data_IF_269787151935
#
_entry.id   IF_269787151935
#
_cell.length_a   1.000
_cell.length_b   1.000
_cell.length_c   1.000
_cell.angle_alpha   90.00
_cell.angle_beta   90.00
_cell.angle_gamma   90.00
#
_symmetry.space_group_name_H-M   'P 1'
#
loop_
_entity.id
_entity.type
_entity.pdbx_description
1 polymer ?
#
# COMPACT_ATOMS: atom_id res chain seq x y z
N UNK A 1 -16.03 41.19 24.12
CA UNK A 1 -16.44 39.81 24.00
C UNK A 1 -17.38 39.29 23.11
N UNK A 2 -17.60 38.70 21.85
CA UNK A 2 -18.47 38.69 21.00
C UNK A 2 -19.19 37.32 21.81
N UNK A 3 -20.58 37.60 21.95
CA UNK A 3 -21.17 35.75 22.94
C UNK A 3 -21.43 34.91 22.00
N UNK A 4 -20.86 34.18 22.26
CA UNK A 4 -21.12 32.52 21.55
C UNK A 4 -22.75 31.84 21.32
N UNK A 5 -22.48 31.56 20.23
CA UNK A 5 -23.98 31.09 19.57
C UNK A 5 -24.92 30.37 20.63
N UNK A 6 -26.07 30.26 21.36
CA UNK A 6 -26.79 29.22 22.21
C UNK A 6 -26.53 27.60 21.09
N UNK A 7 -26.76 28.03 20.30
CA UNK A 7 -26.51 26.24 19.48
C UNK A 7 -25.42 26.57 18.41
N UNK A 8 -24.98 25.54 17.84
CA UNK A 8 -24.03 25.27 16.79
C UNK A 8 -24.25 24.41 15.59
N UNK A 9 -24.29 24.00 14.50
CA UNK A 9 -25.02 23.27 13.63
C UNK A 9 -23.64 22.59 13.48
N UNK A 10 -23.00 21.33 13.49
CA UNK A 10 -21.97 20.51 12.74
C UNK A 10 -22.25 19.52 11.39
N UNK A 11 -22.37 20.35 10.48
CA UNK A 11 -22.97 19.57 9.27
C UNK A 11 -22.14 17.31 8.96
N UNK A 12 -22.31 17.10 10.51
CA UNK A 12 -22.06 15.56 10.26
C UNK A 12 -22.50 14.79 11.37
N UNK A 13 -22.20 13.33 10.88
CA UNK A 13 -22.87 12.17 11.90
C UNK A 13 -22.22 12.51 13.07
N UNK A 14 -23.02 11.93 14.12
CA UNK A 14 -22.84 11.78 15.86
C UNK A 14 -21.43 11.11 16.06
N UNK A 15 -21.60 10.02 14.93
CA UNK A 15 -20.24 8.72 15.47
C UNK A 15 -18.88 9.55 14.48
N UNK A 16 -19.29 10.55 13.54
CA UNK A 16 -18.10 10.97 13.26
C UNK A 16 -17.56 11.88 14.44
N UNK A 17 -18.19 12.32 14.56
CA UNK A 17 -17.86 13.90 15.82
C UNK A 17 -17.57 13.47 16.49
N UNK A 18 -18.16 12.12 17.15
CA UNK A 18 -17.20 11.62 18.60
C UNK A 18 -15.89 10.99 18.39
N UNK A 19 -15.73 10.42 17.40
CA UNK A 19 -14.14 10.13 16.62
C UNK A 19 -13.06 11.37 16.46
N UNK A 20 -13.47 11.78 15.92
CA UNK A 20 -12.87 13.55 15.43
C UNK A 20 -12.83 14.32 16.71
N UNK A 21 -13.95 14.33 17.80
CA UNK A 21 -13.71 14.95 19.00
C UNK A 21 -12.52 14.23 19.85
N UNK A 22 -12.72 12.74 20.02
CA UNK A 22 -11.21 12.35 20.56
C UNK A 22 -9.93 12.09 20.24
N UNK A 23 -10.12 12.40 18.57
CA UNK A 23 -8.58 12.26 18.44
C UNK A 23 -7.80 13.13 17.95
N UNK A 24 -8.84 14.87 17.96
CA UNK A 24 -8.15 15.91 17.40
C UNK A 24 -8.27 16.84 18.68
N UNK A 25 -6.94 16.92 19.24
CA UNK A 25 -6.28 18.08 20.22
C UNK A 25 -6.97 19.37 20.12
N UNK A 26 -7.08 20.32 18.68
CA UNK A 26 -7.09 21.43 18.20
C UNK A 26 -8.44 21.48 18.09
N UNK A 27 -9.33 20.42 18.19
CA UNK A 27 -10.92 20.55 18.08
C UNK A 27 -11.69 20.69 19.36
N UNK A 28 -10.57 19.66 20.13
CA UNK A 28 -11.32 19.66 21.85
C UNK A 28 -10.79 21.35 22.37
N UNK A 29 -9.81 21.56 22.11
CA UNK A 29 -9.16 22.97 22.42
C UNK A 29 -10.22 24.16 21.87
N UNK A 30 -10.67 23.94 20.44
CA UNK A 30 -11.68 24.90 20.10
C UNK A 30 -13.09 24.57 20.56
N UNK A 31 -13.55 23.83 21.36
CA UNK A 31 -14.97 23.67 21.96
C UNK A 31 -14.95 23.83 23.64
N UNK A 32 -13.36 23.69 23.70
CA UNK A 32 -13.76 23.61 25.41
C UNK A 32 -14.18 25.03 26.23
N UNK A 33 -14.47 25.75 25.94
CA UNK A 33 -15.14 26.86 26.56
C UNK A 33 -16.53 27.19 26.13
N UNK A 34 -17.24 26.23 25.09
CA UNK A 34 -18.51 26.53 24.33
C UNK A 34 -20.00 25.73 25.49
N UNK A 35 -20.39 26.34 26.13
CA UNK A 35 -21.95 26.19 26.37
C UNK A 35 -22.80 25.91 25.79
N UNK A 36 -22.93 26.05 24.80
CA UNK A 36 -23.95 26.15 23.73
C UNK A 36 -24.26 24.17 23.38
N UNK A 37 -25.38 24.06 22.64
CA UNK A 37 -26.01 23.00 22.27
C UNK A 37 -25.00 22.47 20.95
N UNK A 38 -24.31 21.82 20.43
CA UNK A 38 -23.90 20.74 19.49
C UNK A 38 -25.03 20.05 18.75
N UNK A 39 -25.55 19.99 17.52
CA UNK A 39 -26.41 19.61 16.83
C UNK A 39 -25.33 18.95 15.52
N UNK A 40 -25.96 17.67 15.22
CA UNK A 40 -25.11 16.49 14.22
C UNK A 40 -25.51 16.53 12.73
N UNK A 41 -26.27 17.21 12.60
CA UNK A 41 -26.93 17.06 11.01
C UNK A 41 -26.43 17.19 9.51
N UNK A 42 -26.41 17.43 8.48
CA UNK A 42 -26.27 17.99 7.33
C UNK A 42 -27.24 18.97 7.25
N UNK A 43 -27.29 19.97 6.42
CA UNK A 43 -28.28 21.64 6.12
C UNK A 43 -29.29 20.60 5.75
N UNK A 44 -30.46 21.30 5.13
CA UNK A 44 -31.17 20.37 4.36
C UNK A 44 -31.47 21.22 2.93
N UNK A 45 -29.77 21.54 2.47
CA UNK A 45 -29.48 22.34 1.48
C UNK A 45 -29.17 20.76 0.29
N UNK A 46 -30.05 20.67 -0.76
CA UNK A 46 -29.87 19.34 -1.94
C UNK A 46 -28.82 19.22 -2.34
N UNK A 47 -27.66 19.96 -2.22
CA UNK A 47 -26.17 19.32 -2.85
C UNK A 47 -25.64 18.96 -1.33
N UNK A 48 -26.19 19.08 0.02
CA UNK A 48 -25.81 18.49 0.97
C UNK A 48 -26.21 17.32 1.07
N UNK A 49 -27.61 16.98 0.68
CA UNK A 49 -28.24 16.35 0.65
C UNK A 49 -27.75 15.10 -0.24
N UNK A 50 -27.10 15.17 -1.43
CA UNK A 50 -26.76 14.49 -2.14
C UNK A 50 -25.21 13.97 -1.50
N UNK A 51 -24.39 14.56 -0.55
CA UNK A 51 -23.04 14.22 0.43
C UNK A 51 -23.76 13.11 0.91
N UNK A 52 -24.94 12.66 1.45
CA UNK A 52 -25.68 11.62 2.05
C UNK A 52 -25.38 10.50 1.19
N UNK A 53 -25.69 10.33 0.22
CA UNK A 53 -25.31 9.07 -0.94
C UNK A 53 -23.88 8.77 -1.28
N UNK A 54 -23.04 9.73 -1.01
CA UNK A 54 -21.51 9.64 -0.82
C UNK A 54 -20.94 9.77 0.56
N UNK A 55 -21.04 8.24 0.93
CA UNK A 55 -20.57 8.16 2.32
C UNK A 55 -19.43 8.97 2.84
N UNK A 56 -19.77 9.88 3.56
CA UNK A 56 -18.10 10.65 4.03
C UNK A 56 -18.17 10.63 5.59
N UNK A 57 -18.49 9.36 5.90
CA UNK A 57 -18.79 9.90 7.26
C UNK A 57 -18.34 8.29 8.02
N UNK A 58 -17.38 7.27 7.81
CA UNK A 58 -16.93 6.20 8.40
C UNK A 58 -15.73 6.83 9.34
N UNK A 59 -15.85 6.42 10.41
CA UNK A 59 -14.18 6.92 10.98
C UNK A 59 -12.48 6.37 9.98
N UNK A 60 -11.64 7.11 9.74
CA UNK A 60 -10.64 6.56 9.05
C UNK A 60 -10.70 4.57 9.76
N UNK A 61 -10.50 3.45 8.70
CA UNK A 61 -10.39 2.13 8.95
C UNK A 61 -8.71 2.25 9.23
N UNK A 62 -7.91 3.09 8.53
CA UNK A 62 -6.30 2.84 9.04
C UNK A 62 -6.00 3.28 10.40
N UNK A 63 -5.86 1.92 11.02
CA UNK A 63 -5.49 1.64 12.38
C UNK A 63 -3.76 2.60 12.51
N UNK A 64 -3.50 3.16 13.57
CA UNK A 64 -2.59 3.21 14.38
C UNK A 64 -1.68 2.52 14.62
N UNK A 65 -2.10 1.43 15.14
CA UNK A 65 -1.82 -0.28 15.78
C UNK A 65 -1.42 -1.03 15.36
N UNK A 66 -0.80 -2.24 15.23
CA UNK A 66 -1.55 -3.53 15.11
C UNK A 66 -2.54 -4.15 15.57
N UNK A 67 -2.91 -4.81 13.99
CA UNK A 67 -4.24 -5.27 14.63
C UNK A 67 -4.16 -6.63 14.93
N UNK A 68 -5.20 -7.74 15.76
CA UNK A 68 -5.45 -9.05 15.72
C UNK A 68 -6.11 -9.68 14.05
N UNK A 69 -5.04 -10.06 13.20
CA UNK A 69 -5.71 -10.24 11.90
C UNK A 69 -4.22 -10.65 11.08
N UNK A 70 -4.62 -11.44 10.14
CA UNK A 70 -3.27 -11.68 9.45
C UNK A 70 -2.36 -10.55 9.02
N UNK A 71 -0.99 -10.94 9.05
CA UNK A 71 0.01 -10.11 8.97
C UNK A 71 0.17 -10.35 6.76
N UNK A 72 -0.12 -9.28 6.44
CA UNK A 72 0.38 -9.32 4.63
C UNK A 72 1.45 -8.89 4.34
N UNK A 73 2.02 -9.49 3.64
CA UNK A 73 3.78 -8.98 2.90
C UNK A 73 2.98 -8.84 1.40
N UNK A 74 3.44 -7.31 0.96
CA UNK A 74 3.44 -7.17 -0.82
C UNK A 74 4.72 -6.88 -1.14
N UNK A 75 5.21 -7.30 -2.21
CA UNK A 75 5.90 -6.92 -3.22
C UNK A 75 5.64 -6.68 -4.38
N UNK A 76 6.62 -6.25 -5.80
CA UNK A 76 5.97 -5.83 -6.37
C UNK A 76 7.46 -5.61 -7.73
N UNK A 77 7.76 -6.57 -8.68
CA UNK A 77 8.96 -6.48 -9.47
C UNK A 77 8.34 -5.86 -10.96
N UNK A 78 8.82 -4.64 -11.39
CA UNK A 78 8.67 -4.62 -12.60
C UNK A 78 9.21 -5.40 -13.55
N UNK A 79 10.68 -5.69 -13.12
CA UNK A 79 11.44 -6.58 -13.72
C UNK A 79 10.69 -8.21 -14.73
N UNK A 80 9.67 -8.50 -13.56
CA UNK A 80 8.89 -10.02 -14.29
C UNK A 80 7.68 -9.89 -14.27
N UNK A 81 7.11 -8.62 -13.96
CA UNK A 81 5.34 -8.05 -13.88
C UNK A 81 4.86 -8.83 -13.09
N UNK A 82 5.17 -9.24 -12.22
CA UNK A 82 4.60 -9.75 -10.92
C UNK A 82 4.24 -9.05 -9.73
N UNK A 83 2.86 -9.58 -9.52
CA UNK A 83 2.59 -8.49 -7.98
C UNK A 83 2.70 -9.91 -7.52
N UNK A 84 3.03 -9.71 -6.11
CA UNK A 84 3.07 -10.77 -4.74
C UNK A 84 2.62 -10.34 -3.70
N UNK A 85 1.82 -10.82 -2.61
CA UNK A 85 0.80 -10.88 -1.99
C UNK A 85 1.20 -12.49 -0.95
N UNK A 86 1.56 -12.45 -0.03
CA UNK A 86 1.98 -13.25 1.23
C UNK A 86 1.81 -13.11 1.92
N UNK A 87 0.80 -14.29 2.91
CA UNK A 87 0.93 -14.39 4.38
C UNK A 87 0.92 -15.76 4.96
N UNK A 88 0.86 -15.54 6.78
CA UNK A 88 1.31 -17.13 7.01
C UNK A 88 -0.36 -17.64 7.57
N UNK A 89 -0.46 -18.35 7.52
CA UNK A 89 -1.98 -19.27 8.26
C UNK A 89 -1.59 -20.49 8.33
N UNK A 90 -2.80 -21.42 9.29
CA UNK A 90 -2.50 -22.48 9.87
C UNK A 90 -2.16 -23.46 9.11
N UNK A 91 -2.37 -23.26 7.64
CA UNK A 91 -1.21 -24.12 6.48
C UNK A 91 -0.40 -24.06 6.75
N UNK A 92 0.13 -22.71 6.60
CA UNK A 92 1.60 -22.28 6.64
C UNK A 92 1.46 -21.48 5.81
N UNK A 93 2.48 -20.74 4.85
CA UNK A 93 2.95 -20.09 4.09
C UNK A 93 1.82 -20.13 2.83
N UNK A 94 0.78 -19.17 2.32
CA UNK A 94 0.49 -18.90 1.61
C UNK A 94 0.71 -17.91 0.24
N UNK A 95 0.39 -18.28 -0.68
CA UNK A 95 0.76 -17.27 -1.96
C UNK A 95 -0.27 -16.54 -2.76
N UNK A 96 -0.71 -15.39 -2.95
CA UNK A 96 -1.52 -14.94 -4.30
C UNK A 96 -0.53 -13.78 -5.36
N UNK A 97 -0.64 -14.49 -6.55
CA UNK A 97 0.43 -13.95 -7.50
C UNK A 97 -0.47 -13.36 -8.74
N UNK A 98 -0.21 -12.05 -8.79
CA UNK A 98 -0.95 -11.26 -9.97
C UNK A 98 0.36 -10.52 -10.76
N UNK A 99 0.10 -10.12 -12.39
CA UNK A 99 0.65 -9.81 -13.06
C UNK A 99 -0.17 -8.53 -13.45
N UNK A 100 0.97 -7.38 -13.83
CA UNK A 100 0.70 -6.05 -14.30
C UNK A 100 1.86 -5.62 -15.13
N UNK A 101 1.79 -4.64 -16.70
CA UNK A 101 2.89 -4.73 -16.81
C UNK A 101 3.25 -2.78 -16.95
N UNK A 102 4.22 -2.67 -16.48
CA UNK A 102 4.48 -1.12 -15.66
C UNK A 102 5.80 -1.27 -14.54
N UNK A 103 5.92 -0.10 -14.27
CA UNK A 103 7.20 0.26 -13.17
C UNK A 103 6.74 -0.61 -12.16
N UNK A 104 7.91 -0.77 -11.40
CA UNK A 104 8.06 -1.46 -9.69
C UNK A 104 6.79 -0.58 -8.73
N UNK A 105 6.64 0.34 -9.11
CA UNK A 105 5.65 1.09 -8.03
C UNK A 105 4.35 0.56 -8.16
N UNK A 106 3.95 0.55 -9.79
CA UNK A 106 2.73 0.04 -10.30
C UNK A 106 2.68 -1.15 -9.78
N UNK A 107 3.59 -2.10 -9.77
CA UNK A 107 3.28 -3.20 -9.34
C UNK A 107 3.04 -4.00 -7.64
N UNK A 108 3.69 -2.77 -7.15
CA UNK A 108 3.95 -2.64 -5.40
C UNK A 108 2.88 -2.16 -5.40
N UNK A 109 1.81 -0.98 -6.21
CA UNK A 109 0.62 -0.64 -6.02
C UNK A 109 -0.53 -2.09 -6.18
N UNK A 110 -0.05 -2.65 -7.77
CA UNK A 110 -1.13 -3.39 -7.27
C UNK A 110 -1.11 -5.36 -6.40
N UNK A 111 -0.52 -5.25 -5.71
CA UNK A 111 0.26 -6.31 -4.88
C UNK A 111 -0.62 -5.66 -3.51
N UNK A 112 -0.46 -4.60 -3.00
CA UNK A 112 -1.39 -3.69 -2.02
C UNK A 112 -3.47 -4.06 -2.49
N UNK A 113 -3.03 -3.08 -3.96
CA UNK A 113 -4.45 -3.62 -4.13
C UNK A 113 -5.43 -4.91 -3.88
N UNK A 114 -4.37 -5.91 -4.37
CA UNK A 114 -4.95 -7.40 -4.32
C UNK A 114 -4.99 -7.75 -2.74
N UNK A 115 -4.02 -7.46 -1.94
CA UNK A 115 -3.93 -7.52 -0.11
C UNK A 115 -5.32 -7.18 0.08
N UNK A 116 -5.75 -6.01 -0.45
CA UNK A 116 -6.70 -5.24 -0.01
C UNK A 116 -8.33 -5.71 -0.24
N UNK A 117 -8.52 -6.45 -1.51
CA UNK A 117 -9.12 -7.26 -1.87
C UNK A 117 -9.46 -8.74 -1.23
N UNK A 118 -8.88 -8.91 -1.13
CA UNK A 118 -8.68 -10.71 -0.38
C UNK A 118 -8.85 -10.35 0.86
N UNK A 119 -8.55 -9.97 1.95
CA UNK A 119 -8.66 -9.58 2.84
C UNK A 119 -10.16 -8.41 3.44
N UNK A 120 -10.79 -8.31 2.09
CA UNK A 120 -11.84 -7.34 2.39
C UNK A 120 -13.03 -7.52 3.45
N UNK A 121 -12.80 -8.68 4.23
CA UNK A 121 -14.14 -8.79 5.02
C UNK A 121 -13.32 -9.52 6.22
N UNK A 122 -12.02 -9.17 6.84
CA UNK A 122 -11.11 -9.17 8.19
C UNK A 122 -10.21 -8.18 8.01
N UNK A 123 -10.06 -7.71 9.63
CA UNK A 123 -8.65 -6.63 9.85
C UNK A 123 -7.58 -7.55 9.16
N UNK A 124 -6.62 -6.58 8.76
CA UNK A 124 -5.51 -7.07 8.51
C UNK A 124 -4.52 -5.95 8.21
N UNK A 125 -2.65 -6.51 8.53
CA UNK A 125 -1.82 -5.83 9.01
C UNK A 125 -1.10 -5.88 7.30
N UNK A 126 -1.23 -5.18 6.66
CA UNK A 126 -0.02 -4.81 5.28
C UNK A 126 1.08 -4.50 5.44
N UNK A 127 2.51 -5.43 5.03
CA UNK A 127 3.67 -5.10 4.86
C UNK A 127 4.44 -4.50 4.06
N UNK A 128 5.01 -3.57 3.60
CA UNK A 128 5.42 -3.28 2.12
C UNK A 128 6.93 -2.51 2.64
N UNK A 129 7.51 -2.91 1.71
CA UNK A 129 9.06 -2.07 1.82
C UNK A 129 9.21 -0.85 0.54
N UNK A 130 7.89 -0.87 -0.15
CA UNK A 130 7.76 0.46 -0.78
C UNK A 130 6.76 1.53 0.12
N UNK A 131 7.51 2.14 0.20
CA UNK A 131 6.95 4.17 0.99
C UNK A 131 6.06 4.92 0.05
N UNK A 132 5.84 4.35 -1.02
CA UNK A 132 5.04 4.62 -2.08
C UNK A 132 3.55 4.35 -1.73
N UNK A 133 3.69 2.93 -1.63
CA UNK A 133 2.43 2.11 -1.50
C UNK A 133 2.39 2.21 0.38
N UNK A 134 2.88 2.89 1.12
CA UNK A 134 2.33 2.72 2.56
C UNK A 134 1.72 3.80 3.00
N UNK A 135 2.14 5.35 2.16
CA UNK A 135 1.78 6.03 2.03
C UNK A 135 0.76 6.75 1.39
N UNK A 136 0.40 5.50 0.14
CA UNK A 136 -0.78 6.03 -0.69
C UNK A 136 -2.30 5.36 0.43
N UNK A 137 -1.53 4.18 0.43
CA UNK A 137 -2.43 3.04 1.50
C UNK A 137 -2.97 3.86 2.77
N UNK A 138 -2.54 5.04 3.07
CA UNK A 138 -2.75 5.36 4.39
C UNK A 138 -3.60 6.79 4.06
N UNK A 139 -3.74 7.11 3.39
CA UNK A 139 -4.17 8.55 2.59
C UNK A 139 -5.33 8.30 1.58
N UNK A 140 -5.61 7.06 1.22
CA UNK A 140 -6.51 7.07 0.22
C UNK A 140 -7.79 6.98 0.68
N UNK A 141 -8.10 6.43 2.15
CA UNK A 141 -8.93 6.47 3.11
C UNK A 141 -10.29 7.49 2.99
N UNK A 142 -9.26 8.75 2.90
CA UNK A 142 -9.90 10.62 3.04
C UNK A 142 -10.09 10.84 2.34
N UNK A 143 -9.55 10.45 1.20
CA UNK A 143 -9.18 11.84 -0.34
C UNK A 143 -10.61 11.13 -1.44
N UNK A 144 -10.19 12.08 -2.51
CA UNK A 144 -10.60 11.96 -3.56
C UNK A 144 -9.73 12.18 -4.42
N UNK A 145 -9.68 10.17 -5.35
CA UNK A 145 -8.74 10.13 -6.77
C UNK A 145 -8.95 11.18 -7.78
N UNK A 146 -7.84 12.16 -8.26
CA UNK A 146 -8.15 12.94 -9.22
C UNK A 146 -7.83 12.13 -10.12
N UNK A 147 -8.28 12.31 -11.73
CA UNK A 147 -7.50 11.57 -12.88
C UNK A 147 -5.88 12.17 -12.78
N UNK A 148 -5.15 11.07 -13.36
CA UNK A 148 -3.75 11.02 -14.00
C UNK A 148 -3.85 10.86 -15.07
N UNK A 149 -2.86 11.49 -15.86
CA UNK A 149 -2.61 11.06 -17.37
C UNK A 149 -1.80 9.70 -17.61
N UNK A 150 -1.67 8.99 -16.67
CA UNK A 150 -1.45 7.67 -16.61
C UNK A 150 -2.45 6.13 -16.72
N UNK A 151 -3.33 5.68 -17.82
CA UNK A 151 -4.50 5.06 -17.73
C UNK A 151 -4.32 3.42 -16.33
N UNK A 152 -3.15 2.71 -16.32
CA UNK A 152 -3.06 2.12 -15.42
C UNK A 152 -2.93 2.70 -14.41
N UNK A 153 -2.16 3.51 -13.77
CA UNK A 153 -2.23 3.72 -12.47
C UNK A 153 -3.40 4.45 -11.70
N UNK A 154 -4.23 5.17 -12.68
CA UNK A 154 -5.55 5.62 -12.64
C UNK A 154 -6.60 4.44 -12.34
N UNK A 155 -6.59 3.18 -12.81
CA UNK A 155 -7.26 2.17 -12.82
C UNK A 155 -6.90 1.95 -11.42
N UNK A 156 -5.76 1.64 -10.91
CA UNK A 156 -4.87 0.81 -9.88
C UNK A 156 -5.54 2.00 -8.69
N UNK A 157 -5.30 2.94 -8.83
CA UNK A 157 -5.44 3.93 -7.44
C UNK A 157 -7.19 4.08 -7.30
N UNK A 158 -7.09 3.76 -8.74
CA UNK A 158 -8.84 3.93 -7.98
C UNK A 158 -9.88 2.26 -7.89
N UNK A 159 -9.18 1.17 -8.00
CA UNK A 159 -9.32 0.01 -7.66
C UNK A 159 -8.81 -0.04 -5.80
N UNK A 160 -7.79 0.47 -5.73
CA UNK A 160 -7.41 0.47 -4.57
C UNK A 160 -8.47 1.07 -3.75
N UNK A 161 -8.51 2.54 -3.80
CA UNK A 161 -9.33 3.29 -3.31
C UNK A 161 -10.93 2.38 -3.12
N UNK A 162 -11.06 1.98 -4.15
CA UNK A 162 -13.15 1.24 -4.16
C UNK A 162 -12.61 0.37 -3.10
N UNK A 163 -11.87 -0.58 -2.98
CA UNK A 163 -11.18 -1.91 -2.34
C UNK A 163 -11.28 -1.22 -0.53
N UNK A 164 -10.66 0.01 -0.29
CA UNK A 164 -10.44 0.47 0.97
C UNK A 164 -11.98 1.53 1.16
N UNK A 165 -12.77 1.98 0.46
CA UNK A 165 -13.99 2.08 0.41
C UNK A 165 -14.93 1.42 0.81
N UNK A 166 -14.86 0.06 0.12
CA UNK A 166 -15.68 -0.85 0.53
C UNK A 166 -15.13 -1.85 1.93
N UNK A 167 -14.89 -1.52 2.34
CA UNK A 167 -14.05 -2.38 3.49
C UNK A 167 -14.93 -2.05 4.76
N UNK A 168 -15.34 -2.90 6.16
CA UNK A 168 -15.96 -2.63 7.31
C UNK A 168 -15.06 -2.60 8.30
N UNK A 169 -13.93 -3.72 7.73
CA UNK A 169 -12.92 -4.08 8.72
C UNK A 169 -11.80 -3.24 8.58
N UNK A 170 -11.17 -2.51 9.79
CA UNK A 170 -9.43 -1.75 9.83
C UNK A 170 -8.60 -2.60 9.42
N UNK A 171 -7.55 -1.84 9.07
CA UNK A 171 -6.55 -1.85 8.66
C UNK A 171 -4.88 -1.18 8.94
N UNK A 172 -4.28 -2.00 8.94
CA UNK A 172 -2.74 -1.49 9.45
C UNK A 172 -1.38 -1.05 8.65
N UNK A 173 -0.86 -0.23 8.40
CA UNK A 173 0.05 -0.56 7.11
C UNK A 173 1.29 -0.16 8.33
N UNK A 174 2.43 -1.58 7.94
CA UNK A 174 3.61 -1.04 8.03
C UNK A 174 4.76 -0.48 6.88
N UNK A 175 5.41 0.44 6.97
CA UNK A 175 6.17 0.59 6.02
C UNK A 175 7.72 -0.70 6.46
N UNK A 176 8.63 -0.84 5.88
CA UNK A 176 9.87 -1.83 6.14
C UNK A 176 10.87 -1.59 5.43
N UNK A 177 11.73 -1.18 5.51
CA UNK A 177 12.90 -0.28 4.77
C UNK A 177 13.46 -2.12 4.05
N UNK A 178 13.65 -2.26 2.95
CA UNK A 178 13.78 -3.11 1.92
C UNK A 178 15.22 -3.81 2.19
N UNK A 179 15.93 -3.30 3.02
CA UNK A 179 17.46 -3.66 3.57
C UNK A 179 17.53 -3.56 4.97
N UNK A 180 16.19 -4.09 5.89
CA UNK A 180 16.36 -4.31 7.09
C UNK A 180 17.16 -5.18 7.60
N UNK A 181 17.69 -5.45 8.77
CA UNK A 181 18.67 -6.30 9.07
C UNK A 181 17.96 -6.72 10.35
N UNK A 182 16.33 -6.57 11.02
CA UNK A 182 15.52 -6.99 11.93
C UNK A 182 15.74 -8.52 11.44
N UNK A 183 15.72 -9.40 12.43
CA UNK A 183 15.47 -10.56 12.65
C UNK A 183 14.15 -10.61 12.97
N UNK A 184 13.78 -12.08 12.32
CA UNK A 184 11.78 -12.32 12.95
C UNK A 184 11.03 -12.25 11.75
N UNK A 185 9.68 -12.76 12.18
CA UNK A 185 8.90 -12.60 11.13
C UNK A 185 8.33 -11.88 10.43
N UNK A 186 8.75 -10.75 10.37
CA UNK A 186 8.09 -9.58 9.55
C UNK A 186 9.78 -9.67 8.01
N UNK A 187 10.63 -9.61 8.64
CA UNK A 187 11.83 -10.17 7.71
C UNK A 187 11.67 -11.13 7.03
N UNK A 188 11.17 -12.15 7.42
CA UNK A 188 10.87 -13.42 6.88
C UNK A 188 10.04 -13.09 5.37
N UNK A 189 8.77 -12.92 6.07
CA UNK A 189 7.69 -12.99 5.45
C UNK A 189 8.26 -11.66 3.79
N UNK A 190 9.03 -10.59 4.49
CA UNK A 190 9.16 -9.06 3.28
C UNK A 190 9.97 -9.86 1.89
N UNK A 191 10.95 -10.84 3.30
CA UNK A 191 11.94 -11.64 2.24
C UNK A 191 11.11 -12.87 1.14
N UNK A 192 10.28 -13.22 1.44
CA UNK A 192 9.73 -14.36 0.93
C UNK A 192 8.59 -13.41 -0.41
N UNK A 193 8.15 -12.48 -0.20
CA UNK A 193 7.13 -12.32 -1.31
C UNK A 193 8.68 -11.17 -2.06
N UNK A 194 9.97 -10.70 -1.84
CA UNK A 194 10.73 -10.33 -2.98
C UNK A 194 11.38 -11.62 -3.65
N UNK A 195 11.43 -12.64 -2.98
CA UNK A 195 11.57 -13.75 -3.66
C UNK A 195 10.59 -14.26 -4.46
N UNK A 196 9.42 -14.26 -4.61
CA UNK A 196 8.45 -14.81 -5.31
C UNK A 196 8.19 -13.47 -6.32
N UNK A 197 8.47 -12.38 -6.28
CA UNK A 197 8.08 -11.80 -7.55
C UNK A 197 9.35 -11.29 -8.25
N UNK A 198 10.85 -11.77 -7.43
CA UNK A 198 11.87 -11.95 -7.90
C UNK A 198 12.54 -13.28 -8.72
N UNK A 199 11.52 -14.34 -8.88
CA UNK A 199 12.24 -16.12 -8.99
C UNK A 199 13.24 -16.06 -9.44
N UNK A 200 13.51 -15.78 -10.72
CA UNK A 200 15.23 -15.91 -11.40
C UNK A 200 16.29 -15.74 -10.89
N UNK A 201 16.16 -14.58 -9.43
CA UNK A 201 17.48 -14.16 -9.27
C UNK A 201 17.62 -15.14 -8.11
N UNK A 202 16.90 -15.72 -7.23
CA UNK A 202 16.81 -16.65 -6.05
C UNK A 202 16.53 -18.12 -6.34
N UNK A 203 15.99 -18.75 -7.04
CA UNK A 203 16.58 -19.76 -7.51
C UNK A 203 18.53 -20.24 -8.16
N UNK A 204 18.94 -21.30 -7.87
CA UNK A 204 20.30 -21.53 -8.87
C UNK A 204 19.39 -21.74 -9.89
N UNK A 205 19.76 -20.73 -10.96
CA UNK A 205 19.75 -20.75 -12.57
C UNK A 205 20.80 -21.50 -12.77
N UNK A 206 20.80 -22.56 -13.14
CA UNK A 206 22.09 -23.73 -13.54
C UNK A 206 23.27 -22.92 -14.30
N UNK A 207 22.95 -22.03 -14.87
CA UNK A 207 24.35 -21.52 -15.93
C UNK A 207 24.17 -19.81 -15.24
N UNK A 208 25.55 -19.73 -14.64
CA UNK A 208 25.80 -18.42 -14.41
C UNK A 208 25.87 -16.97 -15.98
N UNK A 209 25.89 -17.90 -16.91
CA UNK A 209 26.16 -16.93 -18.33
C UNK A 209 24.50 -16.40 -18.84
N UNK A 210 23.53 -17.29 -17.92
CA UNK A 210 22.53 -16.96 -18.02
C UNK A 210 21.81 -15.88 -17.25
N UNK A 211 22.19 -15.95 -16.07
CA UNK A 211 21.78 -14.78 -15.09
C UNK A 211 22.74 -13.27 -15.25
N UNK A 212 23.92 -13.89 -15.88
CA UNK A 212 24.49 -12.67 -16.62
C UNK A 212 23.91 -11.80 -17.87
N UNK A 213 23.46 -12.73 -18.56
CA UNK A 213 22.87 -12.14 -19.64
C UNK A 213 21.55 -11.78 -19.38
N UNK A 214 20.51 -11.92 -18.69
CA UNK A 214 18.97 -11.30 -17.97
C UNK A 214 19.83 -10.08 -17.65
N UNK A 215 20.90 -9.79 -16.28
CA UNK A 215 21.10 -8.98 -15.73
C UNK A 215 21.76 -7.44 -17.02
N UNK A 216 22.40 -8.00 -17.72
CA UNK A 216 23.30 -7.41 -18.79
C UNK A 216 21.64 -6.48 -19.57
N UNK A 217 21.18 -7.38 -20.32
CA UNK A 217 20.11 -6.86 -21.09
C UNK A 217 18.86 -5.66 -19.98
N UNK A 218 18.63 -5.72 -18.76
CA UNK A 218 18.36 -4.69 -17.96
C UNK A 218 18.81 -3.76 -17.34
N UNK A 219 20.29 -3.91 -17.23
CA UNK A 219 20.72 -2.97 -16.51
C UNK A 219 21.87 -2.08 -17.36
N UNK A 220 21.98 -2.57 -18.77
CA UNK A 220 23.30 -2.29 -19.71
C UNK A 220 24.49 -2.41 -19.06
N UNK A 221 24.91 -3.74 -18.21
CA UNK A 221 25.89 -3.36 -17.23
C UNK A 221 27.01 -4.12 -18.26
N UNK A 222 28.41 -3.00 -17.69
CA UNK A 222 29.17 -3.35 -18.12
C UNK A 222 30.15 -4.69 -18.28
N UNK A 223 31.17 -5.65 -19.22
CA UNK A 223 32.01 -6.89 -19.26
C UNK A 223 32.15 -6.71 -17.37
N UNK A 224 32.99 -5.98 -17.14
CA UNK A 224 34.06 -5.95 -15.79
C UNK A 224 32.77 -5.74 -14.92
N UNK A 225 31.46 -5.22 -14.50
CA UNK A 225 30.30 -5.24 -13.65
C UNK A 225 29.81 -7.22 -13.72
N UNK A 226 29.91 -7.22 -14.86
CA UNK A 226 29.18 -9.04 -15.11
C UNK A 226 30.49 -9.32 -14.32
N UNK A 227 31.15 -9.39 -14.94
CA UNK A 227 32.49 -10.36 -14.22
C UNK A 227 32.88 -10.61 -12.85
N UNK A 228 32.81 -9.34 -11.96
CA UNK A 228 32.90 -9.45 -11.00
C UNK A 228 31.14 -10.02 -10.35
N UNK A 229 30.25 -9.96 -10.72
CA UNK A 229 28.89 -9.69 -10.13
C UNK A 229 28.69 -11.31 -10.41
N UNK A 230 29.11 -11.88 -11.26
CA UNK A 230 28.70 -13.60 -11.49
C UNK A 230 29.97 -14.53 -11.82
N UNK A 231 30.61 -13.84 -11.30
CA UNK A 231 32.04 -14.87 -11.48
C UNK A 231 32.92 -15.27 -12.75
N UNK A 232 32.60 -14.72 -13.60
CA UNK A 232 32.48 -14.82 -15.12
C UNK A 232 34.10 -15.11 -15.51
N UNK A 233 34.59 -15.35 -16.55
CA UNK A 233 35.46 -15.40 -17.42
C UNK A 233 35.47 -13.93 -18.29
N UNK A 234 36.59 -13.11 -18.29
CA UNK A 234 36.80 -11.90 -19.41
C UNK A 234 35.86 -12.34 -20.48
N UNK A 235 35.76 -13.65 -21.32
CA UNK A 235 35.99 -13.74 -22.45
C UNK A 235 34.29 -14.10 -22.87
N UNK A 236 33.70 -14.65 -21.48
CA UNK A 236 32.32 -14.73 -21.67
C UNK A 236 31.43 -13.64 -21.07
N UNK A 237 32.09 -12.50 -20.26
CA UNK A 237 31.31 -11.21 -19.75
C UNK A 237 31.64 -10.14 -21.36
N UNK A 238 32.63 -10.40 -21.92
CA UNK A 238 32.68 -9.61 -23.31
C UNK A 238 31.77 -10.01 -24.13
N UNK A 239 31.63 -11.05 -24.46
CA UNK A 239 30.91 -11.58 -25.36
C UNK A 239 29.05 -11.73 -24.65
N UNK A 240 28.84 -11.60 -23.86
CA UNK A 240 27.29 -10.99 -23.19
C UNK A 240 27.12 -9.16 -23.87
N UNK A 241 28.23 -8.46 -23.66
CA UNK A 241 28.00 -7.40 -23.82
C UNK A 241 28.18 -6.88 -25.35
N UNK A 242 28.96 -7.93 -26.39
CA UNK A 242 28.54 -8.05 -27.69
C UNK A 242 27.65 -8.50 -28.35
N UNK A 243 27.20 -9.13 -27.53
CA UNK A 243 25.92 -10.09 -27.97
C UNK A 243 24.18 -9.15 -28.12
N UNK A 244 24.49 -7.95 -27.55
CA UNK A 244 23.35 -7.20 -27.45
C UNK A 244 23.68 -6.20 -28.82
#
# INVERSE_FOLDING_TARGET
MAKDPNKTVLPVQLEYFKWSFANSTPLQAALQSFVGQIAYHLPSHKLLQLAKSTSLTSPPKNSHVPLQGPTVFTDGSGKTGKAIVTWQDDSGWQVLEGHESGSAQLLELRAATMAFQRFSHEPFNLVSDSAYVADIAQWVDCSLVKGVNNPALFLLLKSLWSAIQGRTYPYYILHIPSHTTLPGFIAEGNSRADKLANPAWVSPQPNKIAQAKASHDFFHQSAGTLQKQFSLTPTQAHNIVTSC
#
